data_IF_965530434513
#
_entry.id   IF_965530434513
#
_cell.length_a   1.000
_cell.length_b   1.000
_cell.length_c   1.000
_cell.angle_alpha   90.00
_cell.angle_beta   90.00
_cell.angle_gamma   90.00
#
_symmetry.space_group_name_H-M   'P 1'
#
loop_
_entity.id
_entity.type
_entity.pdbx_description
1 polymer ?
#
# COMPACT_ATOMS: atom_id res chain seq x y z
N UNK A 1 -10.14 -20.42 2.35
CA UNK A 1 -11.14 -19.34 3.36
C UNK A 1 -9.78 -17.70 2.96
N UNK A 2 -11.04 -16.97 2.64
CA UNK A 2 -10.61 -15.70 2.26
C UNK A 2 -10.45 -14.47 3.13
N UNK A 3 -9.45 -13.97 2.87
CA UNK A 3 -9.30 -13.21 3.71
C UNK A 3 -9.32 -11.20 3.29
N UNK A 4 -9.68 -10.41 3.97
CA UNK A 4 -9.95 -9.12 3.85
C UNK A 4 -8.48 -8.35 4.20
N UNK A 5 -7.68 -7.94 3.50
CA UNK A 5 -7.10 -7.30 4.08
C UNK A 5 -6.92 -6.25 4.86
N UNK A 6 -6.94 -5.64 6.03
CA UNK A 6 -6.86 -4.29 6.69
C UNK A 6 -6.09 -3.13 6.08
N UNK A 7 -6.22 -2.12 6.54
CA UNK A 7 -5.94 -0.60 5.97
C UNK A 7 -4.43 -0.96 6.61
N UNK A 8 -4.36 -1.22 7.70
CA UNK A 8 -2.90 -1.43 8.42
C UNK A 8 -2.05 -2.36 7.70
N UNK A 9 -2.84 -3.61 7.71
CA UNK A 9 -1.53 -4.78 7.12
C UNK A 9 -1.33 -4.53 5.54
N UNK A 10 -2.26 -3.76 4.76
CA UNK A 10 -2.02 -2.99 4.00
C UNK A 10 -0.78 -2.72 3.66
N UNK A 11 -0.79 -1.36 4.35
CA UNK A 11 0.22 -0.26 4.85
C UNK A 11 1.52 -1.30 5.14
N UNK A 12 1.32 -2.06 6.00
CA UNK A 12 2.81 -3.06 6.64
C UNK A 12 3.10 -3.57 5.54
N UNK A 13 2.06 -4.34 4.11
CA UNK A 13 2.98 -4.72 3.22
C UNK A 13 3.71 -4.04 2.38
N UNK A 14 2.71 -3.28 2.00
CA UNK A 14 3.39 -1.48 0.99
C UNK A 14 4.95 -1.31 1.45
N UNK A 15 4.86 -1.18 2.69
CA UNK A 15 5.91 -0.74 3.74
C UNK A 15 7.40 -1.81 3.19
N UNK A 16 7.17 -3.25 2.99
CA UNK A 16 8.08 -4.37 2.96
C UNK A 16 8.16 -4.72 1.88
N UNK A 17 7.28 -3.79 0.86
CA UNK A 17 7.21 -4.06 -0.97
C UNK A 17 8.63 -2.65 -1.40
N UNK A 18 8.42 -2.06 -0.75
CA UNK A 18 8.85 -0.40 -0.91
C UNK A 18 10.65 -0.60 -0.15
N UNK A 19 10.71 -1.34 0.51
CA UNK A 19 11.90 -1.98 1.04
C UNK A 19 12.43 -2.67 0.03
N UNK A 20 11.94 -3.35 0.04
CA UNK A 20 12.61 -4.50 -0.96
C UNK A 20 13.09 -3.88 -2.24
N UNK A 21 12.27 -3.11 -3.06
CA UNK A 21 12.72 -2.24 -4.20
C UNK A 21 12.06 -1.32 -4.76
N UNK A 22 12.51 -0.40 -5.42
CA UNK A 22 11.71 0.48 -5.79
C UNK A 22 10.62 0.33 -6.63
N UNK A 23 9.34 0.93 -5.71
CA UNK A 23 7.97 0.87 -6.19
C UNK A 23 7.40 2.56 -6.89
N UNK A 24 7.02 2.52 -7.41
CA UNK A 24 6.00 3.76 -7.78
C UNK A 24 5.10 3.81 -7.48
N UNK A 25 4.26 4.90 -6.90
CA UNK A 25 2.49 5.04 -6.64
C UNK A 25 2.13 4.20 -7.21
N UNK A 26 2.35 3.75 -8.22
CA UNK A 26 0.88 3.18 -9.02
C UNK A 26 1.17 2.15 -9.38
N UNK A 27 2.55 1.13 -8.76
CA UNK A 27 2.76 -0.20 -8.24
C UNK A 27 2.18 -0.42 -7.01
N UNK A 28 2.05 0.42 -5.76
CA UNK A 28 1.71 0.31 -4.71
C UNK A 28 -0.18 0.39 -4.92
N UNK A 29 -0.52 1.52 -5.58
CA UNK A 29 -2.03 1.23 -6.04
C UNK A 29 -2.57 0.18 -6.94
N UNK A 30 -1.88 -0.68 -7.48
CA UNK A 30 -1.92 -1.92 -7.84
C UNK A 30 -2.68 -2.82 -7.16
N UNK A 31 -1.41 -2.76 -6.09
CA UNK A 31 -1.44 -3.75 -5.25
C UNK A 31 -2.51 -3.96 -4.32
N UNK A 32 -2.61 -2.71 -3.95
CA UNK A 32 -4.05 -2.41 -2.75
C UNK A 32 -5.30 -2.80 -3.58
N UNK A 33 -5.06 -2.68 -5.16
CA UNK A 33 -6.36 -2.88 -5.99
C UNK A 33 -6.24 -4.60 -5.85
N UNK A 34 -5.51 -5.03 -6.08
CA UNK A 34 -5.31 -6.79 -5.66
C UNK A 34 -5.95 -7.13 -4.10
N UNK A 35 -5.84 -6.26 -2.79
CA UNK A 35 -5.77 -6.80 -2.04
C UNK A 35 -7.46 -6.36 -1.58
N UNK A 36 -7.82 -5.80 -2.71
CA UNK A 36 -9.23 -5.29 -2.35
C UNK A 36 -9.49 -4.19 -1.05
N UNK A 37 -8.70 -3.26 -1.23
CA UNK A 37 -8.73 -1.77 -0.17
C UNK A 37 -9.44 -1.23 -0.84
N UNK A 38 -10.22 -0.68 -0.08
CA UNK A 38 -11.33 0.47 -1.18
C UNK A 38 -10.54 1.84 -1.25
N UNK A 39 -11.11 1.67 -2.12
CA UNK A 39 -10.23 3.01 -2.99
C UNK A 39 -9.80 4.74 -2.26
N UNK A 40 -11.33 4.72 -1.33
CA UNK A 40 -10.86 5.81 -0.54
C UNK A 40 -9.94 5.76 1.02
N UNK A 41 -9.41 4.32 0.71
CA UNK A 41 -8.28 4.49 1.83
C UNK A 41 -6.88 4.27 0.86
N UNK A 42 -6.96 4.03 -0.15
CA UNK A 42 -5.46 4.35 -1.02
C UNK A 42 -5.02 5.24 -0.49
N UNK A 43 -5.56 5.90 -0.80
CA UNK A 43 -4.89 7.71 -0.67
C UNK A 43 -4.25 7.66 0.74
N UNK A 44 -5.14 7.62 1.83
CA UNK A 44 -4.52 7.33 3.06
C UNK A 44 -2.98 6.74 3.03
N UNK A 45 -3.45 5.13 2.78
CA UNK A 45 -2.27 4.29 2.64
C UNK A 45 -0.74 5.34 1.93
N UNK A 46 -0.58 5.77 0.90
CA UNK A 46 -0.33 6.12 0.10
C UNK A 46 0.49 7.21 0.53
N UNK A 47 -0.38 8.76 1.24
CA UNK A 47 0.22 9.40 2.09
C UNK A 47 1.49 9.00 2.88
N UNK A 48 0.71 7.93 3.99
CA UNK A 48 1.38 7.40 4.99
C UNK A 48 2.77 6.81 4.18
N UNK A 49 2.59 6.30 3.36
CA UNK A 49 3.75 5.80 2.58
C UNK A 49 5.00 7.46 2.08
N UNK A 50 4.70 8.18 1.80
CA UNK A 50 5.02 9.10 1.89
C UNK A 50 5.73 9.98 2.49
N UNK A 51 4.85 10.06 3.62
CA UNK A 51 5.40 10.64 4.75
C UNK A 51 6.33 10.00 5.75
N UNK A 52 6.50 8.65 5.26
CA UNK A 52 7.80 7.71 5.60
C UNK A 52 8.73 7.72 5.08
N UNK A 53 8.83 8.32 3.67
CA UNK A 53 9.65 8.28 2.72
C UNK A 53 9.73 7.18 2.06
N UNK A 54 9.13 6.21 2.00
CA UNK A 54 8.94 5.00 1.02
C UNK A 54 8.51 4.93 -0.47
N UNK A 55 7.97 6.20 -0.47
CA UNK A 55 7.60 6.55 -2.06
C UNK A 55 7.99 7.92 -2.09
N UNK A 56 8.34 8.50 -3.49
CA UNK A 56 8.78 10.03 -3.61
C UNK A 56 7.78 10.48 -4.57
#
# INVERSE_FOLDING_TARGET
MQKIVSKEEALSRAMALCSKMEKCKFDIQQKLFAWKIPANEHNEIIERLEDLNFLN
#
